data_IF_705964204427
#
_entry.id   IF_705964204427
#
_cell.length_a   1.000
_cell.length_b   1.000
_cell.length_c   1.000
_cell.angle_alpha   90.00
_cell.angle_beta   90.00
_cell.angle_gamma   90.00
#
_symmetry.space_group_name_H-M   'P 1'
#
loop_
_entity.id
_entity.type
_entity.pdbx_description
1 polymer ?
#
# COMPACT_ATOMS: atom_id res chain seq x y z
N UNK A 1 40.67 6.79 -31.50
CA UNK A 1 40.16 8.31 -32.24
C UNK A 1 39.12 7.77 -32.95
N UNK A 2 39.01 6.48 -33.53
CA UNK A 2 37.73 6.34 -35.00
C UNK A 2 36.80 6.33 -34.37
N UNK A 3 36.18 5.74 -33.59
CA UNK A 3 34.78 5.53 -32.97
C UNK A 3 34.11 7.10 -32.80
N UNK A 4 34.30 8.15 -31.85
CA UNK A 4 34.09 8.92 -31.62
C UNK A 4 33.16 10.04 -32.91
N UNK A 5 33.89 9.65 -33.89
CA UNK A 5 33.92 10.62 -35.29
C UNK A 5 32.82 9.55 -36.00
N UNK A 6 32.64 8.42 -35.67
CA UNK A 6 31.29 7.91 -36.01
C UNK A 6 30.43 8.43 -35.39
N UNK A 7 30.40 8.07 -34.21
CA UNK A 7 29.24 8.97 -33.07
C UNK A 7 28.78 9.76 -33.65
N UNK A 8 29.23 11.55 -33.93
CA UNK A 8 29.22 12.89 -34.29
C UNK A 8 28.50 12.89 -35.98
N UNK A 9 29.24 11.92 -36.61
CA UNK A 9 27.86 11.55 -37.98
C UNK A 9 26.83 11.12 -38.00
N UNK A 10 26.57 9.87 -36.51
CA UNK A 10 24.98 9.36 -36.53
C UNK A 10 23.85 10.33 -36.11
N UNK A 11 25.27 10.94 -35.07
CA UNK A 11 24.06 11.89 -34.28
C UNK A 11 23.88 13.21 -35.15
N UNK A 12 24.37 13.76 -36.10
CA UNK A 12 24.02 14.50 -37.22
C UNK A 12 23.10 14.34 -38.06
N UNK A 13 22.64 13.10 -38.76
CA UNK A 13 21.84 12.57 -39.33
C UNK A 13 20.44 12.19 -38.45
N UNK A 14 20.33 12.16 -37.30
CA UNK A 14 18.95 12.18 -36.44
C UNK A 14 18.84 13.38 -36.23
N UNK A 15 19.71 14.26 -36.23
CA UNK A 15 19.25 15.78 -36.05
C UNK A 15 18.33 16.58 -37.49
N UNK A 16 18.73 15.84 -38.78
CA UNK A 16 17.83 16.30 -39.88
C UNK A 16 16.68 15.82 -40.07
N UNK A 17 16.47 14.44 -39.65
CA UNK A 17 15.13 13.56 -39.55
C UNK A 17 13.93 14.51 -38.95
N UNK A 18 14.19 15.01 -37.76
CA UNK A 18 12.93 15.76 -37.13
C UNK A 18 12.64 17.29 -37.35
N UNK A 19 13.28 17.80 -38.81
CA UNK A 19 12.99 18.90 -39.04
C UNK A 19 11.48 18.86 -40.36
N UNK A 20 10.84 17.84 -40.49
CA UNK A 20 9.92 17.46 -42.12
C UNK A 20 8.62 16.90 -41.11
N UNK A 21 7.65 18.18 -40.33
CA UNK A 21 6.23 18.02 -40.36
C UNK A 21 5.98 19.27 -41.61
N UNK A 22 5.20 18.82 -42.30
CA UNK A 22 4.07 19.44 -42.94
C UNK A 22 2.92 20.22 -41.75
N UNK A 23 3.04 21.45 -42.28
CA UNK A 23 1.97 22.40 -41.64
C UNK A 23 0.65 22.01 -42.31
N UNK A 24 -0.50 22.34 -41.90
CA UNK A 24 -1.74 22.57 -42.91
C UNK A 24 -2.37 23.83 -42.60
N UNK A 25 -2.78 24.77 -42.96
CA UNK A 25 -4.13 25.77 -42.96
C UNK A 25 -5.42 25.87 -42.99
N UNK A 26 -5.93 26.25 -42.43
CA UNK A 26 -7.02 26.74 -42.82
C UNK A 26 -8.31 26.38 -43.43
N UNK A 27 -9.78 25.99 -42.80
CA UNK A 27 -10.82 26.17 -43.29
C UNK A 27 -11.97 26.36 -41.99
N UNK A 28 -12.44 27.78 -42.19
CA UNK A 28 -14.19 28.07 -41.23
C UNK A 28 -15.22 27.81 -42.57
N UNK A 29 -15.93 26.69 -41.81
CA UNK A 29 -17.47 26.90 -42.78
C UNK A 29 -18.28 27.28 -41.51
N UNK A 30 -19.33 28.36 -41.55
CA UNK A 30 -20.79 28.28 -40.63
C UNK A 30 -21.55 27.41 -41.37
N UNK A 31 -22.67 27.41 -40.79
CA UNK A 31 -23.85 27.00 -41.35
C UNK A 31 -25.08 28.00 -40.13
N UNK A 32 -25.48 28.14 -40.16
CA UNK A 32 -26.34 29.30 -39.36
C UNK A 32 -27.89 28.05 -39.03
N UNK A 33 -28.96 27.92 -38.49
CA UNK A 33 -29.97 29.04 -37.90
C UNK A 33 -30.32 28.59 -36.26
N UNK A 34 -31.88 29.00 -35.95
CA UNK A 34 -31.70 30.44 -35.22
C UNK A 34 -32.47 30.30 -34.05
N UNK A 35 -32.10 30.85 -32.69
CA UNK A 35 -32.73 30.96 -31.85
C UNK A 35 -33.29 32.32 -31.08
N UNK A 36 -33.99 32.66 -31.73
CA UNK A 36 -34.68 34.01 -30.72
C UNK A 36 -34.42 34.43 -29.75
N UNK A 37 -34.55 36.15 -29.71
CA UNK A 37 -33.93 37.19 -28.71
C UNK A 37 -35.32 37.71 -28.36
N UNK A 38 -35.32 37.72 -26.34
CA UNK A 38 -36.11 38.48 -26.28
C UNK A 38 -35.16 38.95 -24.74
N UNK A 39 -35.25 40.46 -25.07
CA UNK A 39 -34.90 41.46 -24.65
C UNK A 39 -34.87 41.62 -23.21
N UNK A 40 -33.99 42.63 -22.10
CA UNK A 40 -34.00 42.82 -20.79
C UNK A 40 -33.02 43.82 -20.62
N UNK A 41 -33.87 45.65 -20.69
CA UNK A 41 -32.88 46.59 -21.34
C UNK A 41 -31.63 46.96 -19.46
N UNK A 42 -30.58 47.91 -19.63
CA UNK A 42 -30.23 48.69 -18.98
C UNK A 42 -30.14 48.93 -17.78
N UNK A 43 -28.73 49.20 -17.10
CA UNK A 43 -28.22 50.26 -16.71
C UNK A 43 -26.71 49.93 -16.50
N UNK A 44 -25.52 51.06 -16.97
CA UNK A 44 -24.80 52.30 -16.50
C UNK A 44 -24.51 52.22 -15.18
N UNK A 45 -23.07 52.39 -15.14
CA UNK A 45 -22.03 53.34 -14.91
C UNK A 45 -21.73 54.03 -13.62
N UNK A 46 -20.72 54.18 -13.04
CA UNK A 46 -19.24 54.74 -13.16
C UNK A 46 -18.51 54.24 -12.09
N UNK A 47 -17.41 54.80 -12.07
CA UNK A 47 -16.24 55.15 -11.43
C UNK A 47 -16.10 55.28 -9.87
N UNK A 48 -14.64 55.07 -9.72
CA UNK A 48 -13.14 55.69 -9.88
C UNK A 48 -12.14 55.58 -8.81
N UNK A 49 -11.08 56.45 -9.26
CA UNK A 49 -9.93 55.51 -8.65
C UNK A 49 -9.20 55.87 -7.48
N UNK A 50 -7.88 55.73 -7.13
CA UNK A 50 -6.83 56.16 -6.19
C UNK A 50 -6.26 55.39 -4.95
N UNK A 51 -5.63 54.99 -4.75
CA UNK A 51 -3.93 55.01 -5.19
C UNK A 51 -3.46 55.80 -3.50
N UNK A 52 -2.21 55.23 -3.01
CA UNK A 52 -1.07 55.92 -2.21
C UNK A 52 -1.49 54.91 -0.69
N UNK A 53 -0.44 54.42 -0.19
CA UNK A 53 1.00 54.50 0.00
C UNK A 53 1.61 54.24 1.40
N UNK A 54 2.63 53.43 1.19
CA UNK A 54 3.87 53.55 2.27
C UNK A 54 3.83 52.84 3.95
N UNK A 55 4.63 51.93 4.36
CA UNK A 55 5.49 51.79 5.45
C UNK A 55 4.91 51.68 6.48
N UNK A 56 5.08 50.54 7.55
CA UNK A 56 6.00 50.57 8.71
C UNK A 56 6.16 49.28 9.29
N UNK A 57 7.38 48.59 8.92
CA UNK A 57 8.11 47.98 10.50
C UNK A 57 8.31 48.49 11.25
N UNK A 58 8.74 48.02 12.62
CA UNK A 58 9.71 46.68 13.19
C UNK A 58 9.15 45.91 14.94
N UNK A 59 9.84 44.86 14.50
CA UNK A 59 10.36 44.00 15.12
C UNK A 59 9.82 43.48 16.61
N UNK A 60 10.47 42.57 16.31
CA UNK A 60 10.40 41.02 18.02
C UNK A 60 9.13 40.52 17.92
N UNK A 61 9.31 38.63 18.73
CA UNK A 61 10.49 38.19 19.51
C UNK A 61 10.48 36.71 19.08
N UNK A 62 11.24 36.15 19.64
CA UNK A 62 11.64 34.73 19.92
C UNK A 62 10.69 34.82 20.75
N UNK A 63 10.10 33.31 20.95
CA UNK A 63 10.07 32.12 21.91
C UNK A 63 9.67 30.91 21.05
N UNK A 64 10.90 30.16 21.82
CA UNK A 64 11.16 28.83 21.44
C UNK A 64 9.56 27.98 22.83
N UNK A 65 8.91 26.90 22.19
CA UNK A 65 7.77 26.00 22.77
C UNK A 65 8.15 24.82 22.48
N UNK A 66 8.89 24.25 23.05
CA UNK A 66 8.57 22.37 23.42
C UNK A 66 6.97 21.87 23.54
N UNK A 67 6.92 20.50 23.19
CA UNK A 67 5.28 20.03 22.78
C UNK A 67 4.89 19.79 24.21
N UNK A 68 3.63 19.31 24.10
CA UNK A 68 2.43 19.07 25.35
C UNK A 68 2.36 17.45 25.44
N UNK A 69 2.93 17.37 26.47
CA UNK A 69 2.92 15.60 26.82
C UNK A 69 1.28 15.37 26.99
N UNK A 70 1.16 13.79 26.88
CA UNK A 70 0.65 13.09 27.00
C UNK A 70 -0.02 13.23 28.62
N UNK A 71 -1.72 12.97 28.65
CA UNK A 71 -2.26 12.97 29.70
C UNK A 71 -2.83 11.60 30.12
N UNK A 72 -2.25 10.55 31.04
CA UNK A 72 -3.05 9.49 31.66
C UNK A 72 -3.94 10.11 33.29
N UNK A 73 -5.42 9.76 33.29
CA UNK A 73 -5.93 9.87 34.64
C UNK A 73 -5.27 9.00 35.50
N UNK A 74 -4.52 9.00 36.34
CA UNK A 74 -4.73 8.79 38.33
C UNK A 74 -5.98 9.10 38.57
N UNK A 75 -7.06 8.13 39.27
CA UNK A 75 -7.03 7.09 40.36
C UNK A 75 -7.76 7.75 41.15
N UNK A 76 -8.69 7.19 42.48
CA UNK A 76 -9.30 7.39 43.79
C UNK A 76 -9.66 6.14 43.92
N UNK A 77 -9.03 5.83 44.97
CA UNK A 77 -9.36 4.87 45.99
C UNK A 77 -11.29 4.80 46.97
N UNK A 78 -11.69 3.78 47.46
CA UNK A 78 -12.02 3.76 48.79
C UNK A 78 -12.12 1.58 48.83
N UNK A 79 -11.19 1.13 49.73
CA UNK A 79 -11.47 0.18 50.52
C UNK A 79 -12.05 0.23 51.92
N UNK A 80 -12.19 -0.87 52.80
CA UNK A 80 -11.99 -1.96 52.96
C UNK A 80 -12.79 -3.19 53.63
N UNK A 81 -12.11 -4.21 53.85
CA UNK A 81 -12.44 -5.44 54.65
C UNK A 81 -13.74 -6.58 54.55
N UNK A 82 -13.59 -7.50 54.25
CA UNK A 82 -13.44 -8.62 55.28
C UNK A 82 -13.00 -10.29 54.91
N UNK A 83 -11.86 -10.83 55.70
CA UNK A 83 -11.77 -12.33 55.56
C UNK A 83 -12.66 -13.18 55.50
N UNK A 84 -13.26 -14.14 55.36
CA UNK A 84 -13.08 -15.61 55.94
C UNK A 84 -13.00 -16.76 55.17
N UNK A 85 -11.83 -17.98 55.41
CA UNK A 85 -11.49 -19.06 55.01
C UNK A 85 -12.73 -20.00 55.06
N UNK A 86 -12.65 -21.11 53.89
CA UNK A 86 -12.63 -22.55 54.43
C UNK A 86 -13.30 -23.68 53.18
N UNK A 87 -12.19 -24.82 53.04
CA UNK A 87 -12.65 -25.72 52.95
C UNK A 87 -13.23 -26.66 51.64
N UNK A 88 -12.37 -27.37 51.12
CA UNK A 88 -12.47 -28.51 50.92
C UNK A 88 -13.67 -29.40 50.84
N UNK A 89 -14.29 -30.14 49.54
CA UNK A 89 -14.74 -31.33 49.41
C UNK A 89 -14.44 -32.33 48.21
N UNK A 90 -14.10 -33.45 48.20
CA UNK A 90 -13.87 -34.34 46.94
C UNK A 90 -14.99 -34.70 46.57
N UNK A 91 -15.14 -35.41 45.08
CA UNK A 91 -15.72 -36.22 44.67
C UNK A 91 -15.19 -37.25 43.76
N UNK A 92 -15.53 -38.71 44.28
CA UNK A 92 -15.17 -39.65 43.87
C UNK A 92 -16.20 -40.59 43.02
N UNK A 93 -15.89 -41.18 41.96
CA UNK A 93 -16.73 -42.45 40.92
C UNK A 93 -16.01 -42.89 40.52
N UNK A 94 -16.47 -44.28 40.79
CA UNK A 94 -15.82 -45.55 40.19
C UNK A 94 -16.34 -46.16 39.28
N UNK A 95 -15.69 -46.35 37.80
CA UNK A 95 -15.83 -47.56 37.38
C UNK A 95 -17.06 -49.19 37.75
N UNK A 96 -17.79 -49.77 36.83
CA UNK A 96 -17.17 -50.60 36.09
C UNK A 96 -17.41 -50.25 34.46
N UNK A 97 -17.16 -51.39 33.40
CA UNK A 97 -17.15 -52.34 33.02
C UNK A 97 -16.00 -52.65 31.87
N UNK A 98 -15.92 -54.41 32.19
CA UNK A 98 -15.00 -54.94 31.01
C UNK A 98 -15.80 -55.98 30.48
N UNK A 99 -15.83 -56.12 29.22
CA UNK A 99 -15.31 -57.64 28.31
C UNK A 99 -14.83 -57.32 26.98
N UNK A 100 -14.22 -57.91 27.10
CA UNK A 100 -13.28 -58.54 25.59
C UNK A 100 -14.51 -59.17 24.46
N UNK A 101 -13.53 -59.32 23.56
CA UNK A 101 -12.26 -59.33 22.57
C UNK A 101 -12.79 -59.25 20.49
N UNK A 102 -11.83 -58.98 20.48
CA UNK A 102 -11.30 -59.33 18.97
C UNK A 102 -11.95 -59.94 18.12
N UNK A 103 -12.21 -59.09 16.70
CA UNK A 103 -12.27 -59.95 15.35
C UNK A 103 -11.87 -58.93 14.41
N UNK A 104 -11.36 -59.08 12.94
CA UNK A 104 -11.24 -58.39 11.70
C UNK A 104 -11.43 -56.99 11.16
N UNK A 105 -10.28 -56.32 10.73
CA UNK A 105 -9.66 -57.04 9.31
C UNK A 105 -8.67 -56.01 8.76
N UNK A 106 -7.89 -56.54 8.23
CA UNK A 106 -6.68 -55.92 7.78
C UNK A 106 -7.43 -55.47 6.93
N UNK A 107 -7.53 -54.50 6.62
CA UNK A 107 -7.77 -53.35 5.36
C UNK A 107 -6.30 -52.48 4.95
N UNK A 108 -5.99 -52.10 3.77
CA UNK A 108 -4.84 -50.78 3.67
C UNK A 108 -5.23 -49.35 4.02
N UNK A 109 -4.80 -49.15 5.02
CA UNK A 109 -4.44 -47.86 5.83
C UNK A 109 -4.37 -46.66 4.69
N UNK A 110 -4.97 -46.13 3.70
CA UNK A 110 -4.42 -45.50 2.36
C UNK A 110 -4.99 -43.87 3.64
N UNK A 111 -3.78 -43.34 4.10
CA UNK A 111 -3.77 -42.24 4.40
C UNK A 111 -4.38 -41.09 3.93
N UNK A 112 -5.21 -40.76 4.87
CA UNK A 112 -5.81 -39.42 4.37
C UNK A 112 -5.07 -38.38 4.58
N UNK A 113 -5.10 -37.34 4.02
CA UNK A 113 -4.20 -36.28 3.37
C UNK A 113 -3.90 -35.79 4.96
N UNK A 114 -2.67 -35.54 5.54
CA UNK A 114 -2.18 -35.26 6.50
C UNK A 114 -2.85 -33.30 6.67
N UNK A 115 -4.04 -32.82 7.25
CA UNK A 115 -4.34 -31.58 7.02
C UNK A 115 -2.73 -30.43 7.64
N UNK A 116 -2.13 -29.86 6.99
CA UNK A 116 -1.07 -29.13 7.16
C UNK A 116 -1.45 -27.96 8.35
N UNK A 117 -0.90 -28.24 9.60
CA UNK A 117 -1.38 -27.11 10.44
C UNK A 117 -0.72 -25.60 9.71
N UNK A 118 -1.68 -24.98 9.22
CA UNK A 118 -1.72 -23.50 8.96
C UNK A 118 -0.86 -22.66 9.69
N UNK A 119 0.78 -22.94 9.12
CA UNK A 119 1.52 -21.77 9.83
C UNK A 119 0.96 -20.49 10.05
N UNK A 120 1.24 -19.97 10.79
CA UNK A 120 0.82 -18.83 12.09
C UNK A 120 2.02 -17.87 10.62
N UNK A 121 1.54 -16.66 10.64
CA UNK A 121 2.17 -15.11 10.25
C UNK A 121 2.96 -15.50 8.61
N UNK A 122 1.98 -16.53 7.76
CA UNK A 122 2.11 -17.00 6.64
C UNK A 122 1.85 -16.13 5.58
N UNK A 123 2.02 -15.50 4.91
CA UNK A 123 1.48 -14.31 3.65
C UNK A 123 0.93 -15.02 2.69
N UNK A 124 -0.51 -15.16 2.78
CA UNK A 124 -1.40 -16.38 1.76
C UNK A 124 -1.54 -15.72 0.50
N UNK A 125 -1.32 -16.67 -0.81
CA UNK A 125 -2.20 -15.64 -2.24
C UNK A 125 -2.99 -16.64 -2.92
N UNK A 126 -4.00 -16.55 -2.94
CA UNK A 126 -5.25 -16.88 -3.39
C UNK A 126 -6.50 -16.46 -4.29
N UNK A 127 -6.99 -17.37 -4.83
CA UNK A 127 -8.48 -16.79 -5.74
C UNK A 127 -8.03 -17.30 -6.99
N UNK A 128 -8.14 -16.57 -8.14
CA UNK A 128 -7.81 -16.85 -9.55
C UNK A 128 -6.45 -16.73 -9.91
N UNK A 129 -5.49 -17.97 -9.15
CA UNK A 129 -3.98 -18.38 -8.68
C UNK A 129 -4.48 -19.42 -9.25
N UNK A 130 -3.37 -20.16 -10.49
CA UNK A 130 -2.62 -21.28 -10.54
C UNK A 130 -2.26 -22.48 -8.91
N UNK A 131 -1.80 -21.75 -8.27
CA UNK A 131 -1.11 -22.33 -7.37
C UNK A 131 -1.77 -21.62 -6.47
N UNK A 132 -2.52 -22.16 -4.85
CA UNK A 132 -2.93 -21.32 -3.80
C UNK A 132 -1.47 -21.70 -3.02
N UNK A 133 -1.01 -20.68 -2.58
CA UNK A 133 0.40 -20.63 -2.21
C UNK A 133 0.30 -19.54 -0.53
N UNK A 134 1.67 -20.44 0.56
CA UNK A 134 1.48 -19.43 1.73
C UNK A 134 3.12 -19.22 1.69
N UNK A 135 3.52 -17.98 1.82
CA UNK A 135 4.65 -17.46 2.11
C UNK A 135 5.20 -17.35 3.82
N UNK A 136 6.28 -18.44 3.93
CA UNK A 136 6.80 -17.77 5.37
C UNK A 136 7.61 -16.70 5.10
N UNK A 137 8.09 -15.49 5.59
CA UNK A 137 8.93 -14.82 5.76
C UNK A 137 10.16 -15.02 4.89
N UNK A 138 11.43 -15.73 5.61
CA UNK A 138 12.07 -16.58 5.14
C UNK A 138 12.46 -16.81 3.76
N UNK A 139 11.10 -17.83 3.13
CA UNK A 139 10.79 -17.65 1.94
C UNK A 139 11.00 -16.15 1.03
N UNK A 140 10.22 -15.34 1.65
CA UNK A 140 10.16 -13.94 1.03
C UNK A 140 11.67 -13.49 0.85
N UNK A 141 12.20 -13.49 1.76
CA UNK A 141 13.77 -12.95 2.15
C UNK A 141 14.40 -13.75 1.33
N UNK A 142 14.61 -14.72 0.85
CA UNK A 142 15.03 -16.25 -0.37
C UNK A 142 14.78 -15.57 -1.35
N UNK A 143 13.81 -14.76 -1.71
CA UNK A 143 13.47 -14.36 -3.38
C UNK A 143 14.38 -13.71 -3.87
N UNK A 144 16.26 -13.45 -3.81
CA UNK A 144 16.54 -12.23 -4.38
C UNK A 144 16.64 -11.50 -5.16
N UNK A 145 16.35 -12.21 -5.92
CA UNK A 145 15.82 -11.48 -7.72
C UNK A 145 15.02 -10.52 -7.52
N UNK A 146 13.78 -10.19 -6.96
CA UNK A 146 12.66 -9.39 -6.55
C UNK A 146 12.58 -8.25 -5.79
N UNK A 147 13.47 -9.22 -4.58
CA UNK A 147 13.76 -7.63 -3.36
C UNK A 147 13.80 -6.06 -4.13
N UNK A 148 13.48 -5.47 -3.21
CA UNK A 148 13.45 -4.08 -3.81
C UNK A 148 13.58 -3.43 -2.11
N UNK A 149 14.47 -2.28 -1.90
CA UNK A 149 14.75 -1.21 -1.05
C UNK A 149 14.68 0.03 -1.50
N UNK A 150 14.22 0.93 -0.97
CA UNK A 150 14.17 2.45 -1.19
C UNK A 150 13.53 3.12 -0.12
N UNK A 151 13.79 4.58 0.26
CA UNK A 151 12.66 5.57 0.47
C UNK A 151 11.47 5.55 -0.06
N UNK A 152 10.01 5.45 0.39
CA UNK A 152 9.33 5.74 -0.24
C UNK A 152 8.94 7.35 0.51
N UNK A 153 8.46 8.28 -0.31
CA UNK A 153 7.07 9.59 0.15
C UNK A 153 6.03 9.17 0.68
N UNK A 154 5.17 9.70 1.51
CA UNK A 154 3.70 9.20 1.86
C UNK A 154 3.33 10.68 2.28
N UNK A 155 2.19 10.73 1.83
CA UNK A 155 1.02 12.07 2.22
C UNK A 155 -0.20 11.20 2.37
N UNK A 156 -0.32 11.45 4.16
CA UNK A 156 -1.85 10.78 4.34
C UNK A 156 -2.69 12.20 4.12
N UNK A 157 -4.34 11.69 4.33
CA UNK A 157 -5.31 12.68 4.23
C UNK A 157 -5.71 13.94 5.05
N UNK A 158 -4.61 13.82 5.82
CA UNK A 158 -4.46 15.49 6.60
C UNK A 158 -3.17 15.88 6.15
N UNK A 159 -2.98 15.63 4.77
CA UNK A 159 -1.73 16.58 4.82
C UNK A 159 -0.26 16.41 5.34
N UNK A 160 -0.09 15.55 6.38
CA UNK A 160 1.20 15.42 6.69
C UNK A 160 2.09 14.36 5.76
N UNK A 161 3.03 14.50 5.77
CA UNK A 161 4.13 13.81 4.83
C UNK A 161 5.05 13.50 5.14
N UNK A 162 5.63 12.03 4.70
CA UNK A 162 6.86 11.73 5.43
C UNK A 162 7.88 10.75 4.22
N UNK A 163 9.10 10.76 4.63
CA UNK A 163 10.03 9.50 4.40
C UNK A 163 10.16 8.41 4.74
N UNK A 164 10.05 7.01 4.34
CA UNK A 164 9.89 6.53 4.98
C UNK A 164 10.91 4.98 4.33
N UNK A 165 12.01 4.45 4.48
CA UNK A 165 12.92 3.17 4.39
C UNK A 165 11.99 1.85 4.14
N UNK A 166 11.79 1.10 3.17
CA UNK A 166 11.71 -0.35 3.16
C UNK A 166 12.13 -0.83 2.75
N UNK A 167 12.45 -2.33 3.15
CA UNK A 167 12.66 -3.78 2.59
C UNK A 167 11.62 -4.56 1.88
N UNK A 168 11.34 -4.78 1.00
CA UNK A 168 10.56 -5.84 0.52
C UNK A 168 10.74 -6.75 -0.53
N UNK A 169 9.72 -7.35 -1.12
CA UNK A 169 9.35 -7.91 -2.36
C UNK A 169 8.83 -7.42 -3.11
N UNK A 170 8.88 -7.22 -4.62
CA UNK A 170 8.05 -6.44 -5.18
C UNK A 170 6.67 -7.53 -6.06
N UNK A 171 5.22 -6.67 -5.38
CA UNK A 171 4.54 -7.26 -5.56
C UNK A 171 4.40 -8.33 -6.55
N UNK A 172 4.40 -7.18 -7.66
CA UNK A 172 3.94 -7.88 -9.26
C UNK A 172 5.17 -9.22 -9.52
N UNK A 173 6.35 -9.28 -9.18
CA UNK A 173 7.10 -10.21 -9.40
C UNK A 173 7.04 -11.28 -8.51
N UNK A 174 6.24 -11.21 -7.71
CA UNK A 174 6.10 -12.06 -6.61
C UNK A 174 4.49 -12.99 -6.89
N UNK A 175 3.59 -12.38 -7.84
CA UNK A 175 2.19 -12.77 -8.23
C UNK A 175 2.56 -13.31 -9.58
N UNK A 176 3.55 -12.68 -10.75
CA UNK A 176 3.53 -13.43 -11.76
C UNK A 176 4.56 -14.57 -12.16
N UNK A 177 6.06 -14.37 -11.00
CA UNK A 177 6.55 -16.07 -10.75
C UNK A 177 6.23 -17.18 -10.33
N UNK A 178 5.17 -16.46 -9.04
CA UNK A 178 4.99 -17.57 -7.62
C UNK A 178 3.81 -17.89 -8.27
N UNK A 179 2.71 -16.73 -7.93
CA UNK A 179 1.35 -17.68 -8.23
C UNK A 179 0.36 -18.14 -9.51
N UNK A 180 1.45 -17.67 -10.57
CA UNK A 180 0.67 -17.86 -11.76
C UNK A 180 -0.49 -17.53 -11.93
N UNK A 181 -1.01 -16.01 -11.93
CA UNK A 181 -1.99 -15.15 -12.57
C UNK A 181 -3.17 -16.10 -13.63
N UNK A 182 -4.10 -16.61 -13.60
CA UNK A 182 -5.07 -16.31 -14.81
C UNK A 182 -5.00 -15.39 -15.36
N UNK A 183 -5.04 -15.89 -16.61
CA UNK A 183 -5.48 -14.65 -17.61
C UNK A 183 -6.13 -13.35 -17.79
N UNK A 184 -7.31 -14.13 -16.54
CA UNK A 184 -8.98 -13.67 -16.52
C UNK A 184 -8.17 -12.67 -15.02
N UNK A 185 -7.60 -13.14 -14.55
CA UNK A 185 -7.35 -11.64 -13.31
C UNK A 185 -7.37 -10.56 -13.82
N UNK A 186 -8.40 -9.85 -12.88
CA UNK A 186 -8.46 -8.29 -12.87
C UNK A 186 -7.89 -7.54 -12.14
N UNK A 187 -8.07 -8.06 -10.92
CA UNK A 187 -7.94 -7.10 -9.69
C UNK A 187 -7.39 -7.83 -8.38
N UNK A 188 -6.93 -7.18 -7.36
CA UNK A 188 -5.87 -7.89 -7.03
C UNK A 188 -6.20 -7.17 -5.03
N UNK A 189 -7.00 -7.65 -4.32
CA UNK A 189 -7.64 -7.45 -3.10
C UNK A 189 -6.51 -7.67 -1.90
N UNK A 190 -5.76 -6.72 -1.30
CA UNK A 190 -4.83 -7.16 0.00
C UNK A 190 -5.51 -7.04 1.19
N UNK A 191 -5.80 -7.67 1.92
CA UNK A 191 -6.30 -7.57 3.09
C UNK A 191 -5.44 -8.08 4.82
N UNK A 192 -5.60 -7.27 5.67
CA UNK A 192 -5.14 -7.31 6.84
C UNK A 192 -6.16 -8.36 7.84
N UNK A 193 -5.07 -8.74 8.98
CA UNK A 193 -5.33 -9.56 9.71
C UNK A 193 -6.68 -9.22 10.44
N UNK A 194 -6.55 -7.63 10.67
CA UNK A 194 -8.31 -7.10 11.11
C UNK A 194 -8.98 -6.49 10.31
N UNK A 195 -9.12 -7.27 9.48
CA UNK A 195 -10.04 -7.25 7.93
C UNK A 195 -10.31 -5.95 7.13
N UNK A 196 -9.41 -4.94 7.62
CA UNK A 196 -8.86 -3.32 6.53
C UNK A 196 -8.62 -4.07 5.26
N UNK A 197 -8.98 -3.92 4.14
CA UNK A 197 -8.46 -3.96 2.90
C UNK A 197 -8.30 -2.90 1.63
N UNK A 198 -7.54 -3.46 0.61
CA UNK A 198 -6.90 -2.35 -0.13
C UNK A 198 -7.66 -3.28 -1.23
N UNK A 199 -8.25 -2.50 -2.28
CA UNK A 199 -8.43 -3.12 -3.93
C UNK A 199 -7.49 -2.43 -4.71
N UNK A 200 -6.70 -2.79 -5.75
CA UNK A 200 -6.23 -2.29 -6.72
C UNK A 200 -6.38 -2.95 -8.19
N UNK A 201 -6.51 -2.63 -9.41
CA UNK A 201 -6.26 -2.93 -10.68
C UNK A 201 -5.43 -4.24 -11.07
N UNK A 202 -5.03 -5.31 -11.66
CA UNK A 202 -4.02 -5.48 -12.23
C UNK A 202 -3.07 -4.75 -12.96
N UNK A 203 -3.34 -3.77 -13.55
CA UNK A 203 -2.14 -2.63 -14.07
C UNK A 203 -1.56 -1.70 -12.91
N UNK A 204 -2.20 -1.53 -12.11
CA UNK A 204 -1.76 -0.28 -10.64
C UNK A 204 -0.99 -1.37 -10.47
N UNK A 205 -1.02 -2.82 -9.94
CA UNK A 205 -0.41 -3.69 -9.37
C UNK A 205 1.14 -3.90 -10.14
N UNK A 206 0.89 -3.94 -11.87
CA UNK A 206 2.13 -4.01 -12.54
C UNK A 206 3.20 -2.67 -12.61
N UNK A 207 2.61 -1.40 -12.13
CA UNK A 207 2.76 -0.37 -11.97
C UNK A 207 4.16 -0.35 -11.65
N UNK A 208 5.55 0.29 -12.15
CA UNK A 208 7.05 0.07 -11.64
C UNK A 208 7.10 1.46 -11.37
N UNK A 209 6.00 2.44 -11.68
CA UNK A 209 6.79 3.59 -12.22
C UNK A 209 6.10 4.74 -11.46
N UNK A 210 5.63 4.30 -10.34
CA UNK A 210 5.02 5.49 -8.45
C UNK A 210 6.04 6.15 -8.30
N UNK A 211 5.97 7.45 -8.06
CA UNK A 211 6.67 8.20 -7.89
C UNK A 211 6.66 9.21 -6.79
N UNK A 212 7.76 9.75 -6.30
CA UNK A 212 8.18 10.48 -5.13
C UNK A 212 7.78 11.46 -6.04
N UNK A 213 7.03 12.77 -5.20
CA UNK A 213 6.80 14.01 -5.58
C UNK A 213 8.00 14.93 -5.38
N UNK A 214 8.83 14.80 -4.32
CA UNK A 214 9.80 15.33 -3.61
C UNK A 214 11.25 15.13 -4.78
N UNK A 215 10.87 14.11 -5.85
CA UNK A 215 12.17 13.25 -6.18
C UNK A 215 11.33 13.01 -7.05
N UNK A 216 11.18 13.09 -8.52
CA UNK A 216 10.08 12.55 -9.43
C UNK A 216 11.37 11.77 -10.35
N UNK A 217 12.52 11.54 -10.03
CA UNK A 217 13.36 10.80 -10.99
C UNK A 217 13.20 9.18 -10.23
N UNK A 218 13.20 8.96 -8.95
CA UNK A 218 12.20 7.73 -8.28
C UNK A 218 11.58 7.19 -9.37
N UNK A 219 11.39 5.98 -9.22
CA UNK A 219 10.01 4.82 -9.63
C UNK A 219 10.31 3.86 -8.80
N UNK A 220 9.07 3.85 -8.51
CA UNK A 220 8.80 2.15 -7.78
C UNK A 220 7.76 1.57 -7.80
N UNK A 221 8.20 -0.04 -7.88
CA UNK A 221 7.47 -1.15 -7.99
C UNK A 221 5.99 -0.40 -6.47
N UNK A 222 5.08 -1.32 -6.78
CA UNK A 222 4.45 -1.79 -4.83
C UNK A 222 5.31 -3.05 -4.67
N UNK A 223 5.15 -3.05 -3.19
CA UNK A 223 6.02 -4.07 -2.56
C UNK A 223 5.25 -4.48 -1.11
N UNK A 224 5.54 -5.52 -1.31
CA UNK A 224 5.29 -6.29 0.22
C UNK A 224 6.46 -6.49 1.35
N UNK A 225 6.72 -5.31 2.40
CA UNK A 225 7.85 -4.98 2.77
C UNK A 225 7.52 -5.88 4.35
N UNK A 226 8.68 -6.31 4.82
CA UNK A 226 8.69 -6.45 6.01
C UNK A 226 9.85 -5.80 6.86
N UNK A 227 10.63 -4.91 6.57
CA UNK A 227 11.21 -4.05 7.48
C UNK A 227 11.06 -2.70 7.01
N UNK A 228 10.73 -1.64 7.99
CA UNK A 228 10.73 -0.66 8.34
C UNK A 228 11.59 0.71 8.83
N UNK A 229 12.30 1.38 8.31
CA UNK A 229 13.17 2.15 8.94
C UNK A 229 14.15 1.17 9.21
N UNK A 230 15.17 0.49 8.40
CA UNK A 230 15.84 -0.97 9.16
C UNK A 230 16.09 -1.48 10.19
N UNK A 231 14.43 -1.69 10.69
CA UNK A 231 14.03 -2.98 11.45
C UNK A 231 13.05 -3.76 10.65
N UNK A 232 13.14 -4.50 10.80
CA UNK A 232 12.46 -5.80 10.44
C UNK A 232 10.95 -5.85 11.75
N UNK A 233 9.98 -5.99 10.93
CA UNK A 233 8.70 -6.55 11.64
C UNK A 233 9.15 -7.46 12.61
N UNK A 234 8.19 -7.93 14.15
CA UNK A 234 8.49 -8.65 14.90
C UNK A 234 7.26 -9.73 14.64
N UNK A 235 7.25 -11.00 13.79
CA UNK A 235 6.43 -11.71 13.65
C UNK A 235 5.53 -12.76 15.09
N UNK A 236 6.08 -12.20 16.36
CA UNK A 236 4.96 -12.56 17.82
C UNK A 236 4.13 -11.21 17.61
N UNK A 237 4.35 -9.72 17.20
CA UNK A 237 3.30 -8.81 16.99
C UNK A 237 1.97 -9.04 16.53
N UNK A 238 2.57 -10.07 15.02
CA UNK A 238 1.26 -10.17 14.17
C UNK A 238 1.88 -10.63 12.78
N UNK A 239 1.42 -10.82 11.39
CA UNK A 239 1.93 -11.34 10.47
C UNK A 239 3.06 -9.75 9.63
N UNK A 240 3.85 -10.21 9.75
CA UNK A 240 5.31 -9.44 9.49
C UNK A 240 5.23 -8.81 7.69
N UNK A 241 4.12 -8.28 7.71
CA UNK A 241 4.13 -7.56 6.20
C UNK A 241 3.28 -6.85 5.87
N UNK A 242 3.72 -5.81 4.94
CA UNK A 242 2.83 -4.36 4.81
C UNK A 242 2.91 -4.33 3.51
N UNK A 243 1.98 -3.45 3.12
CA UNK A 243 2.17 -2.93 1.64
C UNK A 243 2.71 -1.89 1.56
N UNK A 244 3.10 -1.42 0.56
CA UNK A 244 3.71 0.02 0.37
C UNK A 244 4.01 0.47 -0.92
N UNK A 245 3.20 1.35 -1.61
CA UNK A 245 3.19 2.17 -2.75
C UNK A 245 3.48 2.93 -2.57
N UNK A 246 4.35 4.01 -3.94
CA UNK A 246 4.00 5.34 -3.90
C UNK A 246 3.00 6.22 -4.48
N UNK A 247 3.30 7.42 -5.01
CA UNK A 247 2.26 8.38 -5.60
C UNK A 247 2.29 7.60 -7.22
N UNK A 248 0.85 7.93 -7.35
CA UNK A 248 0.53 7.61 -8.60
C UNK A 248 0.70 8.82 -9.71
N UNK A 249 0.83 10.31 -8.63
CA UNK A 249 0.96 12.07 -9.33
C UNK A 249 1.22 12.49 -8.66
N UNK A 250 1.63 13.69 -8.39
CA UNK A 250 1.91 14.91 -7.07
C UNK A 250 0.55 15.10 -6.51
N UNK A 251 0.24 15.21 -5.22
CA UNK A 251 -0.28 15.50 -4.55
C UNK A 251 -1.51 13.89 -4.59
N UNK A 252 -1.11 13.41 -4.46
CA UNK A 252 -1.79 12.19 -4.28
C UNK A 252 -1.42 11.23 -3.25
N UNK A 253 -2.55 11.12 -2.37
CA UNK A 253 -2.59 10.45 -0.42
C UNK A 253 -2.42 8.92 -1.13
N UNK A 254 -1.52 8.61 -0.73
CA UNK A 254 -0.98 7.35 -0.79
C UNK A 254 -0.96 6.51 0.68
N UNK A 255 -0.48 7.60 1.85
CA UNK A 255 0.15 6.41 2.92
C UNK A 255 -1.91 5.33 3.42
N UNK A 256 -3.02 6.01 3.14
CA UNK A 256 -3.72 5.09 3.59
C UNK A 256 -3.51 3.65 2.94
N UNK A 257 -3.02 4.02 1.78
CA UNK A 257 -3.12 2.90 1.13
C UNK A 257 -2.12 1.38 1.21
N UNK A 258 -1.53 1.97 2.34
CA UNK A 258 -0.44 1.57 2.93
C UNK A 258 -1.07 0.24 4.00
N UNK A 259 -1.33 -1.00 3.46
CA UNK A 259 -1.86 -2.08 4.28
C UNK A 259 -0.75 -2.20 5.24
N UNK A 260 -0.90 -2.95 6.83
CA UNK A 260 -0.33 -3.32 7.52
C UNK A 260 -1.05 -4.83 7.95
N UNK A 261 0.41 -5.63 8.65
CA UNK A 261 -0.56 -6.82 9.17
C UNK A 261 -0.98 -7.93 8.08
N UNK A 262 -0.37 -7.67 7.23
CA UNK A 262 -1.37 -8.44 5.61
C UNK A 262 -1.18 -9.88 6.01
N UNK A 263 -2.86 -10.29 5.95
CA UNK A 263 -2.98 -11.86 6.55
C UNK A 263 -2.72 -12.63 4.76
N UNK A 264 -3.46 -12.00 4.05
CA UNK A 264 -3.70 -12.25 2.35
C UNK A 264 -4.16 -11.47 1.42
N UNK A 265 -3.53 -11.93 0.29
CA UNK A 265 -4.10 -11.70 -1.10
C UNK A 265 -4.59 -12.07 -2.01
N UNK A 266 -5.72 -11.57 -2.69
CA UNK A 266 -6.46 -12.27 -3.60
C UNK A 266 -7.10 -12.05 -4.85
N UNK A 267 -6.60 -12.76 -5.29
CA UNK A 267 -6.32 -12.40 -6.82
C UNK A 267 -8.11 -12.69 -7.57
N UNK A 268 -9.11 -11.51 -8.74
CA UNK A 268 -9.93 -12.05 -8.96
C UNK A 268 -10.02 -11.59 -10.71
#
# INVERSE_FOLDING_TARGET
MKTIKVYRIILMILLVITLSLPGCSQKVKETEEPVNISAGQENSETQDASAGGEEDTPVNTDAEAEPPKEAAPDGTKTEPVKTVKNAELANKVQKPEKSENVTNQDKPEENPPTQEAEAENTLKIQGSVTNKIAFTLDELKAMKDIIFEDEFYSLNSFGTTGHTRFKGVKLWSLLEHKAKLSSKASKITVIAADGYKMEFTLEEVMKQDYMDETNPAKKFPMIIAWEEKGQEYDPAEGAPYKLVVGQREAGDVNKPQWVSNIDRIIVE
#
